data_IF_437290781079
#
_entry.id   IF_437290781079
#
_cell.length_a   1.000
_cell.length_b   1.000
_cell.length_c   1.000
_cell.angle_alpha   90.00
_cell.angle_beta   90.00
_cell.angle_gamma   90.00
#
_symmetry.space_group_name_H-M   'P 1'
#
loop_
_entity.id
_entity.type
_entity.pdbx_description
1 polymer ?
#
# COMPACT_ATOMS: atom_id res chain seq x y z
N UNK A 1 -7.15 -78.36 -19.38
CA UNK A 1 -7.12 -77.31 -19.94
C UNK A 1 -7.64 -76.43 -19.16
N UNK A 2 -7.41 -75.42 -19.41
CA UNK A 2 -7.26 -74.02 -17.92
C UNK A 2 -8.97 -73.50 -17.95
N UNK A 3 -8.82 -73.29 -16.58
CA UNK A 3 -10.60 -72.47 -16.27
C UNK A 3 -9.70 -70.79 -16.76
N UNK A 4 -10.16 -70.28 -17.13
CA UNK A 4 -10.61 -68.84 -17.43
C UNK A 4 -10.94 -68.38 -16.01
N UNK A 5 -10.70 -67.65 -15.10
CA UNK A 5 -11.24 -66.61 -13.82
C UNK A 5 -10.93 -65.20 -14.59
N UNK A 6 -11.76 -64.40 -14.60
CA UNK A 6 -11.53 -63.05 -15.30
C UNK A 6 -11.38 -62.35 -13.76
N UNK A 7 -10.04 -62.06 -13.49
CA UNK A 7 -10.02 -61.22 -12.24
C UNK A 7 -10.21 -59.41 -12.58
N UNK A 8 -11.21 -58.68 -12.08
CA UNK A 8 -11.36 -57.53 -12.22
C UNK A 8 -10.20 -56.75 -11.77
N UNK A 9 -9.48 -55.81 -12.07
CA UNK A 9 -8.29 -54.93 -11.81
C UNK A 9 -9.28 -53.96 -10.93
N UNK A 10 -9.47 -53.38 -9.80
CA UNK A 10 -9.73 -52.49 -9.51
C UNK A 10 -8.49 -51.77 -9.33
N UNK A 11 -8.04 -50.54 -9.80
CA UNK A 11 -7.28 -49.52 -10.27
C UNK A 11 -7.63 -48.47 -9.04
N UNK A 12 -7.21 -49.02 -7.98
CA UNK A 12 -7.18 -47.98 -6.63
C UNK A 12 -6.30 -47.14 -6.95
N UNK A 13 -6.74 -45.74 -7.68
CA UNK A 13 -5.59 -44.71 -7.78
C UNK A 13 -5.41 -44.47 -6.09
N UNK A 14 -4.70 -44.71 -6.06
CA UNK A 14 -3.85 -44.05 -4.73
C UNK A 14 -3.24 -42.86 -4.82
N UNK A 15 -4.26 -41.90 -4.90
CA UNK A 15 -3.81 -40.39 -4.24
C UNK A 15 -2.66 -40.31 -3.23
N UNK A 16 -1.20 -40.27 -4.04
CA UNK A 16 -0.02 -40.40 -2.79
C UNK A 16 0.11 -38.60 -2.79
N UNK A 17 -0.62 -38.33 -1.35
CA UNK A 17 -0.12 -37.35 -0.78
C UNK A 17 1.58 -36.84 -0.58
N UNK A 18 1.46 -36.25 -1.47
CA UNK A 18 3.15 -35.95 -1.98
C UNK A 18 3.44 -34.66 -0.75
N UNK A 19 4.16 -35.46 0.15
CA UNK A 19 4.52 -34.65 1.13
C UNK A 19 5.09 -33.33 0.91
N UNK A 20 4.83 -32.21 1.24
CA UNK A 20 5.96 -30.75 0.97
C UNK A 20 7.06 -31.36 1.72
N UNK A 21 8.49 -30.42 0.81
CA UNK A 21 10.20 -30.79 1.50
C UNK A 21 10.41 -29.02 1.60
N UNK A 22 11.36 -28.78 2.29
CA UNK A 22 12.10 -27.56 1.87
C UNK A 22 13.57 -28.17 1.78
N UNK A 23 13.91 -27.64 0.61
CA UNK A 23 15.03 -27.58 0.06
C UNK A 23 16.13 -26.54 0.84
N UNK A 24 16.78 -25.77 2.29
CA UNK A 24 17.02 -24.82 2.22
C UNK A 24 18.72 -24.56 1.46
N UNK A 25 19.75 -25.88 1.98
CA UNK A 25 20.80 -26.10 1.25
C UNK A 25 20.91 -25.44 -0.29
N UNK A 26 20.06 -25.93 -1.11
CA UNK A 26 19.81 -25.27 -2.66
C UNK A 26 19.18 -24.22 -2.46
N UNK A 27 18.44 -23.72 -2.01
CA UNK A 27 17.64 -22.22 -2.44
C UNK A 27 18.88 -21.60 -1.43
N UNK A 28 20.12 -21.20 -0.87
CA UNK A 28 20.96 -20.80 -0.37
C UNK A 28 22.27 -20.90 -1.43
N UNK A 29 22.65 -21.57 -1.95
CA UNK A 29 23.41 -22.18 -2.69
C UNK A 29 23.18 -21.45 -4.21
N UNK A 30 21.82 -21.24 -4.78
CA UNK A 30 21.38 -20.49 -6.00
C UNK A 30 21.04 -19.17 -5.43
N UNK A 31 20.96 -18.83 -4.20
CA UNK A 31 20.68 -17.18 -3.93
C UNK A 31 22.58 -16.79 -4.18
N UNK A 32 23.30 -17.48 -3.71
CA UNK A 32 24.50 -17.01 -3.98
C UNK A 32 25.29 -17.10 -5.38
N UNK A 33 24.51 -17.63 -5.81
CA UNK A 33 25.17 -17.83 -7.77
C UNK A 33 24.18 -16.56 -7.99
N UNK A 34 23.32 -16.37 -8.29
CA UNK A 34 22.26 -14.90 -8.96
C UNK A 34 22.66 -14.29 -7.58
N UNK A 35 23.64 -14.30 -6.95
CA UNK A 35 23.45 -12.76 -6.08
C UNK A 35 24.01 -11.44 -6.76
N UNK A 36 24.83 -11.81 -7.52
CA UNK A 36 25.95 -10.71 -8.83
C UNK A 36 24.59 -10.09 -9.81
N UNK A 37 23.96 -10.95 -10.17
CA UNK A 37 22.69 -10.35 -11.65
C UNK A 37 21.50 -9.60 -10.75
N UNK A 38 20.97 -10.12 -9.32
CA UNK A 38 20.55 -8.82 -8.20
C UNK A 38 21.02 -7.75 -7.88
N UNK A 39 22.19 -7.65 -7.72
CA UNK A 39 23.03 -6.28 -7.88
C UNK A 39 23.05 -5.78 -8.94
N UNK A 40 23.45 -6.51 -9.76
CA UNK A 40 23.74 -5.56 -11.22
C UNK A 40 21.71 -5.75 -11.53
N UNK A 41 20.90 -5.89 -11.24
CA UNK A 41 19.84 -5.13 -11.64
C UNK A 41 19.58 -4.19 -10.43
N UNK A 42 19.53 -4.36 -9.07
CA UNK A 42 19.61 -3.27 -8.67
C UNK A 42 20.17 -1.95 -9.27
N UNK A 43 21.95 -1.69 -9.75
CA UNK A 43 22.02 -0.61 -10.11
C UNK A 43 21.54 -0.39 -11.92
N UNK A 44 20.96 -1.00 -12.54
CA UNK A 44 20.07 -0.65 -13.23
C UNK A 44 19.15 -0.25 -13.23
N UNK A 45 17.80 -0.24 -12.08
CA UNK A 45 17.11 0.62 -11.26
C UNK A 45 17.20 1.91 -11.54
N UNK A 46 19.03 2.23 -10.93
CA UNK A 46 18.80 3.82 -10.52
C UNK A 46 18.60 4.34 -12.13
N UNK A 47 19.35 4.00 -13.16
CA UNK A 47 19.45 4.86 -14.29
C UNK A 47 18.99 4.32 -15.57
N UNK A 48 18.49 3.46 -15.47
CA UNK A 48 18.24 2.91 -16.98
C UNK A 48 16.54 2.66 -17.00
N UNK A 49 16.47 2.05 -18.02
CA UNK A 49 14.88 1.48 -18.63
C UNK A 49 14.17 0.51 -17.65
N UNK A 50 13.45 0.71 -16.92
CA UNK A 50 12.67 -0.44 -15.63
C UNK A 50 12.26 -1.64 -16.55
N UNK A 51 11.91 -1.56 -17.64
CA UNK A 51 11.31 -2.83 -18.23
C UNK A 51 12.72 -3.48 -19.07
N UNK A 52 13.61 -2.54 -19.84
CA UNK A 52 15.14 -3.61 -20.06
C UNK A 52 15.62 -4.33 -18.87
N UNK A 53 15.87 -3.15 -17.67
CA UNK A 53 16.25 -4.07 -16.25
C UNK A 53 15.52 -5.35 -15.99
N UNK A 54 14.48 -5.30 -16.30
CA UNK A 54 13.62 -6.48 -15.73
C UNK A 54 13.42 -7.28 -16.95
N UNK A 55 13.85 -7.41 -18.18
CA UNK A 55 13.46 -8.22 -19.24
C UNK A 55 15.02 -8.94 -18.92
N UNK A 56 16.24 -8.41 -18.73
CA UNK A 56 17.58 -8.71 -18.21
C UNK A 56 17.82 -10.07 -16.66
N UNK A 57 16.58 -9.80 -16.20
CA UNK A 57 16.87 -10.36 -14.76
C UNK A 57 16.51 -11.78 -15.44
N UNK A 58 15.06 -11.38 -15.84
CA UNK A 58 14.58 -12.79 -16.14
C UNK A 58 14.91 -13.45 -17.04
N UNK A 59 15.66 -13.20 -18.11
CA UNK A 59 17.11 -14.02 -18.53
C UNK A 59 17.90 -15.04 -17.87
N UNK A 60 17.97 -14.60 -16.82
CA UNK A 60 18.76 -15.56 -15.60
C UNK A 60 17.76 -16.54 -15.09
N UNK A 61 16.58 -16.81 -14.77
CA UNK A 61 16.02 -17.54 -14.12
C UNK A 61 15.61 -19.05 -14.91
N UNK A 62 16.56 -19.74 -14.82
CA UNK A 62 16.36 -20.81 -15.71
C UNK A 62 15.95 -22.21 -15.21
N UNK A 63 16.39 -22.33 -13.47
CA UNK A 63 15.51 -22.98 -12.78
C UNK A 63 14.60 -23.03 -11.83
N UNK A 64 13.87 -23.49 -11.10
CA UNK A 64 12.68 -23.26 -10.60
C UNK A 64 13.33 -22.33 -9.12
N UNK A 65 14.38 -22.20 -8.27
CA UNK A 65 14.81 -22.06 -7.49
C UNK A 65 15.11 -20.62 -7.82
N UNK A 66 15.84 -20.28 -8.89
CA UNK A 66 16.26 -19.22 -9.78
C UNK A 66 14.94 -18.04 -9.92
N UNK A 67 14.14 -18.81 -10.51
CA UNK A 67 12.64 -18.52 -11.00
C UNK A 67 12.10 -18.01 -9.76
N UNK A 68 12.38 -18.56 -8.33
CA UNK A 68 11.58 -18.32 -6.91
C UNK A 68 12.28 -16.77 -7.03
N UNK A 69 13.79 -16.75 -6.55
CA UNK A 69 14.32 -15.46 -6.00
C UNK A 69 14.10 -14.65 -7.39
N UNK A 70 14.09 -14.74 -8.68
CA UNK A 70 13.63 -13.89 -9.28
C UNK A 70 12.44 -13.23 -8.93
N UNK A 71 11.47 -13.65 -9.04
CA UNK A 71 10.18 -13.57 -9.24
C UNK A 71 10.04 -12.90 -7.57
N UNK A 72 10.51 -13.02 -6.20
CA UNK A 72 10.20 -12.49 -4.93
C UNK A 72 11.52 -11.36 -5.13
N UNK A 73 12.13 -10.80 -6.23
CA UNK A 73 12.91 -9.78 -6.33
C UNK A 73 12.49 -8.72 -7.59
N UNK A 74 11.35 -9.18 -7.92
CA UNK A 74 10.13 -8.59 -9.25
C UNK A 74 8.77 -8.10 -8.52
N UNK A 75 8.72 -8.50 -7.59
CA UNK A 75 7.36 -8.39 -6.87
C UNK A 75 7.30 -7.05 -6.44
N UNK A 76 7.71 -6.32 -5.60
CA UNK A 76 7.69 -5.05 -5.30
C UNK A 76 7.93 -3.61 -6.76
N UNK A 77 7.78 -4.50 -8.03
CA UNK A 77 8.67 -3.81 -9.30
C UNK A 77 7.62 -3.85 -10.21
N UNK A 78 6.90 -5.67 -10.66
CA UNK A 78 5.98 -5.97 -11.70
C UNK A 78 5.76 -7.26 -11.70
N UNK A 79 4.45 -7.04 -10.15
CA UNK A 79 3.51 -8.28 -9.87
C UNK A 79 2.97 -8.81 -11.06
N UNK A 80 3.11 -8.56 -12.00
CA UNK A 80 2.74 -9.71 -13.43
C UNK A 80 3.87 -10.73 -13.55
N UNK A 81 5.26 -10.27 -13.48
CA UNK A 81 6.07 -11.17 -13.84
C UNK A 81 6.75 -11.63 -12.85
N UNK A 82 6.60 -10.76 -11.58
CA UNK A 82 6.53 -11.83 -10.13
C UNK A 82 5.65 -13.03 -9.75
N UNK A 83 4.66 -13.30 -10.59
CA UNK A 83 3.08 -14.31 -10.76
C UNK A 83 3.78 -15.25 -11.45
N UNK A 84 4.29 -14.67 -12.84
CA UNK A 84 4.69 -15.81 -13.75
C UNK A 84 6.18 -16.37 -13.43
N UNK A 85 6.94 -15.91 -12.82
CA UNK A 85 8.00 -17.24 -12.37
C UNK A 85 8.02 -17.28 -11.05
N UNK A 86 6.99 -16.99 -10.50
CA UNK A 86 6.81 -17.97 -8.93
C UNK A 86 5.66 -19.26 -9.57
N UNK A 87 4.56 -18.84 -10.45
CA UNK A 87 3.63 -19.99 -10.44
C UNK A 87 4.91 -20.76 -11.56
N UNK A 88 6.07 -20.47 -12.28
CA UNK A 88 6.46 -21.26 -13.43
C UNK A 88 8.18 -22.30 -12.31
N UNK A 89 8.12 -21.82 -10.96
CA UNK A 89 8.92 -22.27 -10.33
C UNK A 89 8.23 -23.49 -9.36
N UNK A 90 6.72 -22.99 -8.77
CA UNK A 90 5.55 -24.03 -8.60
C UNK A 90 5.50 -25.02 -9.69
N UNK A 91 5.51 -25.20 -10.65
CA UNK A 91 5.01 -25.87 -11.65
C UNK A 91 5.73 -27.16 -11.84
N UNK A 92 7.11 -26.35 -11.24
CA UNK A 92 8.90 -27.73 -11.81
C UNK A 92 9.08 -28.47 -10.36
N UNK A 93 8.30 -27.68 -9.44
CA UNK A 93 8.58 -28.18 -8.37
C UNK A 93 7.76 -27.86 -7.19
N UNK A 94 6.18 -28.85 -7.18
CA UNK A 94 5.47 -28.77 -6.43
C UNK A 94 5.56 -28.98 -5.27
N UNK A 95 6.08 -30.00 -4.86
CA UNK A 95 6.74 -30.37 -3.76
C UNK A 95 7.65 -29.45 -2.65
N UNK A 96 7.97 -28.22 -3.12
CA UNK A 96 8.57 -28.01 -2.55
C UNK A 96 7.85 -26.54 -1.41
N UNK A 97 7.79 -26.91 -0.32
CA UNK A 97 7.16 -25.72 0.59
C UNK A 97 6.83 -24.25 0.55
N UNK A 98 8.34 -23.52 0.07
CA UNK A 98 8.51 -22.29 -0.31
C UNK A 98 7.78 -22.01 -1.56
N UNK A 99 7.67 -22.70 -2.59
CA UNK A 99 7.06 -22.78 -3.74
C UNK A 99 5.59 -22.41 -3.80
N UNK A 100 5.33 -23.52 -2.77
CA UNK A 100 4.15 -23.70 -2.67
C UNK A 100 3.02 -22.66 -2.44
N UNK A 101 3.88 -21.98 -0.91
CA UNK A 101 3.30 -20.98 -0.31
C UNK A 101 3.52 -19.72 -1.19
N UNK A 102 4.47 -18.85 -2.04
CA UNK A 102 4.77 -17.79 -2.59
C UNK A 102 3.48 -18.17 -3.88
N UNK A 103 3.27 -19.27 -4.16
CA UNK A 103 2.21 -19.20 -5.55
C UNK A 103 0.96 -19.22 -4.90
N UNK A 104 0.72 -19.87 -4.15
CA UNK A 104 -0.64 -19.43 -3.23
C UNK A 104 -1.46 -18.11 -2.55
N UNK A 105 -0.04 -17.21 -2.13
CA UNK A 105 0.12 -15.87 -1.99
C UNK A 105 -0.05 -15.08 -3.52
N UNK A 106 0.61 -15.41 -4.42
CA UNK A 106 0.36 -14.70 -5.87
C UNK A 106 -1.52 -15.27 -6.39
N UNK A 107 -1.61 -16.15 -6.12
CA UNK A 107 -3.05 -16.23 -6.84
C UNK A 107 -3.91 -15.72 -5.90
N UNK A 108 -3.72 -15.70 -4.29
CA UNK A 108 -4.52 -14.52 -3.54
C UNK A 108 -4.43 -12.99 -4.06
N UNK A 109 -3.15 -12.79 -4.54
CA UNK A 109 -3.35 -11.23 -4.69
C UNK A 109 -3.64 -10.67 -6.22
N UNK A 110 -3.87 -11.72 -6.92
CA UNK A 110 -4.93 -11.88 -7.94
C UNK A 110 -6.20 -11.81 -7.84
N UNK A 111 -6.20 -12.41 -6.71
CA UNK A 111 -8.27 -12.45 -6.47
C UNK A 111 -8.53 -13.79 -7.10
N UNK A 112 -7.51 -14.98 -7.35
CA UNK A 112 -7.71 -15.91 -7.60
C UNK A 112 -7.87 -16.71 -6.38
N UNK A 113 -9.03 -17.17 -5.53
CA UNK A 113 -9.52 -16.87 -3.92
C UNK A 113 -9.50 -18.74 -3.94
N UNK A 114 -10.45 -19.38 -4.93
CA UNK A 114 -10.14 -20.70 -4.85
C UNK A 114 -9.24 -21.58 -5.04
N UNK A 115 -8.39 -20.98 -5.92
CA UNK A 115 -7.27 -21.90 -6.64
C UNK A 115 -5.90 -21.14 -4.74
N UNK A 116 -6.10 -20.29 -4.74
CA UNK A 116 -5.38 -19.69 -3.81
C UNK A 116 -5.49 -20.79 -2.16
N UNK A 117 -6.55 -21.02 -2.00
CA UNK A 117 -7.60 -21.65 -0.45
C UNK A 117 -6.89 -23.39 -1.01
N UNK A 118 -6.89 -24.09 -2.23
CA UNK A 118 -6.52 -25.44 -1.84
C UNK A 118 -4.94 -25.38 -1.83
N UNK A 119 -4.10 -24.42 -2.20
CA UNK A 119 -3.07 -24.41 -1.77
C UNK A 119 -1.98 -23.90 -0.58
N UNK A 120 -2.78 -22.80 -0.04
CA UNK A 120 -2.53 -22.67 1.31
C UNK A 120 -3.14 -23.66 2.04
N UNK A 121 -4.26 -24.78 1.82
CA UNK A 121 -4.09 -25.76 2.99
C UNK A 121 -3.48 -26.83 2.92
N UNK A 122 -2.92 -26.84 1.64
CA UNK A 122 -1.69 -28.10 1.32
C UNK A 122 -0.65 -27.28 2.26
N UNK A 123 -0.45 -26.05 1.89
CA UNK A 123 0.61 -25.50 2.68
C UNK A 123 0.33 -25.74 4.53
N UNK A 124 -1.00 -25.43 4.62
CA UNK A 124 -1.62 -25.18 6.24
C UNK A 124 -1.17 -26.80 6.88
N UNK A 125 -0.89 -27.90 6.06
CA UNK A 125 -1.08 -29.44 6.44
C UNK A 125 0.39 -29.73 6.07
N UNK A 126 1.75 -29.43 6.12
CA UNK A 126 2.55 -29.18 5.69
C UNK A 126 3.31 -28.67 6.92
N UNK A 127 3.12 -27.15 7.54
CA UNK A 127 4.24 -26.00 8.19
C UNK A 127 2.39 -26.08 8.83
N UNK A 128 1.95 -27.14 9.90
CA UNK A 128 0.72 -26.39 10.85
C UNK A 128 0.51 -25.58 12.03
N UNK A 129 2.14 -25.07 12.16
CA UNK A 129 2.55 -24.17 12.83
C UNK A 129 2.16 -22.39 12.57
N UNK A 130 2.56 -22.35 11.38
CA UNK A 130 2.31 -20.98 10.85
C UNK A 130 0.57 -20.48 10.70
N UNK A 131 0.93 -19.51 11.46
CA UNK A 131 -0.51 -18.62 12.04
C UNK A 131 -0.74 -18.21 10.76
N UNK A 132 0.22 -17.81 9.73
CA UNK A 132 -0.37 -16.59 8.74
C UNK A 132 -1.26 -17.63 7.59
N UNK A 133 -1.12 -18.75 7.59
CA UNK A 133 -1.84 -19.56 6.60
C UNK A 133 -3.33 -19.48 6.86
N UNK A 134 -3.95 -19.38 8.47
CA UNK A 134 -4.98 -18.93 8.90
C UNK A 134 -5.59 -17.89 8.76
N UNK A 135 -4.54 -16.49 8.76
CA UNK A 135 -5.26 -15.04 8.00
C UNK A 135 -5.48 -14.86 6.47
N UNK A 136 -4.72 -15.70 5.68
CA UNK A 136 -4.75 -15.77 4.31
C UNK A 136 -6.04 -16.57 4.08
N UNK A 137 -6.38 -18.07 4.72
CA UNK A 137 -7.36 -18.02 4.15
C UNK A 137 -8.75 -17.84 4.67
N UNK A 138 -9.05 -16.81 5.90
CA UNK A 138 -9.71 -16.54 6.17
C UNK A 138 -10.34 -15.15 4.97
N UNK A 139 -9.18 -14.22 4.90
CA UNK A 139 -9.89 -13.63 3.82
C UNK A 139 -10.13 -14.05 2.75
N UNK A 140 -9.31 -15.26 2.22
CA UNK A 140 -10.10 -16.08 0.76
C UNK A 140 -11.22 -16.20 0.76
N UNK A 141 -12.05 -16.91 2.19
CA UNK A 141 -12.70 -17.66 2.43
C UNK A 141 -13.80 -16.42 2.84
N UNK A 142 -13.43 -15.00 3.28
CA UNK A 142 -14.17 -14.01 3.13
C UNK A 142 -14.79 -14.14 1.33
N UNK A 143 -13.94 -13.63 0.58
CA UNK A 143 -13.76 -13.32 -0.58
C UNK A 143 -14.90 -14.85 -1.19
N UNK A 144 -15.37 -15.72 -0.83
CA UNK A 144 -15.74 -16.30 -2.16
C UNK A 144 -16.68 -17.07 -1.40
N UNK A 145 -17.42 -15.98 -0.25
CA UNK A 145 -18.84 -15.98 0.80
C UNK A 145 -18.79 -17.20 1.60
N UNK A 146 -18.17 -18.04 1.91
CA UNK A 146 -17.70 -19.31 2.66
C UNK A 146 -17.27 -18.67 4.58
N UNK A 147 -18.07 -17.58 4.77
CA UNK A 147 -17.85 -16.33 5.84
C UNK A 147 -18.17 -18.13 7.08
N UNK A 148 -18.37 -19.12 7.19
CA UNK A 148 -17.85 -19.28 8.45
C UNK A 148 -16.33 -20.13 8.61
N UNK A 149 -16.03 -20.40 7.65
CA UNK A 149 -14.78 -21.04 7.40
C UNK A 149 -13.91 -19.57 7.47
N UNK A 150 -14.11 -18.69 7.08
CA UNK A 150 -13.28 -17.47 7.53
C UNK A 150 -13.31 -17.24 8.97
N UNK A 151 -14.41 -16.92 9.75
CA UNK A 151 -14.30 -17.29 11.19
C UNK A 151 -14.05 -18.26 11.49
N UNK A 152 -13.61 -19.56 11.42
CA UNK A 152 -12.58 -20.54 12.20
C UNK A 152 -11.82 -20.04 11.61
N UNK A 153 -10.77 -20.18 10.55
CA UNK A 153 -9.61 -19.86 10.29
C UNK A 153 -9.09 -18.57 11.17
N UNK A 154 -9.82 -17.60 11.15
CA UNK A 154 -10.19 -16.66 11.81
C UNK A 154 -9.54 -16.72 13.70
N UNK A 155 -10.22 -17.85 14.20
CA UNK A 155 -10.35 -17.91 15.80
C UNK A 155 -8.60 -18.66 15.71
N UNK A 156 -8.35 -19.46 14.84
CA UNK A 156 -7.09 -19.72 14.49
C UNK A 156 -5.85 -19.20 14.27
N UNK A 157 -5.70 -18.10 14.36
CA UNK A 157 -4.58 -16.48 13.94
C UNK A 157 -4.26 -16.53 15.32
N UNK A 158 -4.76 -17.04 16.54
CA UNK A 158 -4.52 -16.44 17.94
C UNK A 158 -3.78 -14.75 18.13
N UNK A 159 -4.92 -14.22 17.60
CA UNK A 159 -4.71 -12.53 17.36
C UNK A 159 -4.38 -11.80 18.80
N UNK A 160 -4.41 -12.08 19.98
CA UNK A 160 -3.80 -11.43 21.09
C UNK A 160 -2.18 -12.05 21.03
N UNK A 161 -1.45 -12.81 20.69
CA UNK A 161 0.41 -13.75 20.61
C UNK A 161 0.28 -12.88 19.42
N UNK A 162 -0.07 -12.72 18.20
CA UNK A 162 0.07 -12.34 17.07
C UNK A 162 -0.38 -10.91 16.41
N UNK A 163 -0.83 -9.95 16.62
CA UNK A 163 -1.34 -9.40 16.45
C UNK A 163 -0.59 -8.45 14.96
N UNK A 164 0.81 -7.81 16.02
CA UNK A 164 2.08 -7.45 14.61
C UNK A 164 2.07 -8.14 13.47
N UNK A 165 2.00 -9.46 13.55
CA UNK A 165 2.89 -10.15 12.52
C UNK A 165 1.46 -10.39 11.61
N UNK A 166 0.21 -10.49 12.07
CA UNK A 166 -1.17 -10.48 11.36
C UNK A 166 -1.05 -9.15 10.29
N UNK A 167 -0.68 -8.23 10.90
CA UNK A 167 -0.53 -7.14 10.02
C UNK A 167 0.12 -7.20 8.98
N UNK A 168 1.62 -7.69 9.32
CA UNK A 168 2.60 -8.38 8.29
C UNK A 168 2.23 -8.92 7.31
N UNK A 169 1.76 -9.64 7.65
CA UNK A 169 0.53 -11.37 6.71
C UNK A 169 -0.33 -10.07 5.76
N UNK A 170 -0.95 -9.40 6.60
CA UNK A 170 -2.39 -8.75 5.80
C UNK A 170 -1.36 -8.02 4.53
N UNK A 171 -0.64 -6.71 5.15
CA UNK A 171 0.32 -6.70 4.16
C UNK A 171 0.90 -6.69 2.76
N UNK A 172 1.45 -7.90 3.03
CA UNK A 172 2.04 -9.10 1.81
C UNK A 172 0.87 -9.25 0.80
N UNK A 173 -0.11 -8.96 1.33
CA UNK A 173 -1.34 -9.52 0.01
C UNK A 173 -1.51 -7.92 -0.49
N UNK A 174 -1.52 -7.04 0.36
CA UNK A 174 -2.27 -5.59 -0.25
C UNK A 174 -1.03 -4.50 -0.22
N UNK A 175 0.36 -4.45 0.11
CA UNK A 175 0.58 -3.75 0.00
C UNK A 175 0.94 -2.97 -1.46
N UNK A 176 0.89 -1.64 -1.63
CA UNK A 176 0.91 -0.50 -3.15
C UNK A 176 3.17 -0.94 -3.18
N UNK A 177 2.83 -1.51 -4.50
CA UNK A 177 4.31 -1.81 -4.93
C UNK A 177 4.45 -1.03 -5.56
N UNK A 178 4.28 0.16 -6.65
CA UNK A 178 4.02 0.79 -7.28
C UNK A 178 5.48 2.16 -7.44
N UNK A 179 6.10 2.24 -6.31
CA UNK A 179 6.84 3.01 -6.40
C UNK A 179 8.24 2.89 -7.09
N UNK A 180 8.21 2.38 -7.98
CA UNK A 180 9.72 2.33 -8.78
C UNK A 180 8.90 2.09 -10.07
N UNK A 181 7.89 1.92 -10.53
CA UNK A 181 7.30 2.16 -11.85
C UNK A 181 7.03 3.70 -12.13
N UNK A 182 6.11 4.17 -10.84
CA UNK A 182 6.02 5.38 -10.92
C UNK A 182 7.12 6.13 -10.76
N UNK A 183 8.14 5.79 -10.41
CA UNK A 183 9.61 6.73 -10.22
C UNK A 183 10.26 6.83 -11.84
N UNK A 184 9.77 5.48 -12.21
CA UNK A 184 10.43 5.21 -13.65
C UNK A 184 9.63 6.05 -15.13
N UNK A 185 8.59 6.19 -14.64
CA UNK A 185 7.43 6.74 -15.39
C UNK A 185 7.56 8.38 -15.57
N UNK A 186 8.04 8.73 -14.19
CA UNK A 186 8.16 10.21 -14.15
C UNK A 186 9.62 10.77 -14.85
N UNK A 187 10.56 9.82 -14.83
CA UNK A 187 12.09 10.31 -15.05
C UNK A 187 11.68 9.69 -17.12
N UNK A 188 10.78 9.30 -17.29
CA UNK A 188 10.29 9.07 -18.50
C UNK A 188 9.64 10.37 -19.40
N UNK A 189 8.66 10.95 -18.36
CA UNK A 189 8.06 12.14 -18.93
C UNK A 189 9.12 12.93 -18.93
N UNK A 190 9.97 13.34 -17.97
CA UNK A 190 10.94 14.21 -17.61
C UNK A 190 11.66 14.33 -18.73
N UNK A 191 12.19 13.29 -19.33
CA UNK A 191 13.31 13.59 -20.85
C UNK A 191 12.34 13.86 -21.96
N UNK A 192 11.19 13.43 -21.85
CA UNK A 192 10.02 13.92 -22.78
C UNK A 192 10.25 15.76 -22.68
N UNK A 193 10.23 16.75 -21.35
CA UNK A 193 10.37 17.24 -21.25
C UNK A 193 8.98 18.10 -20.86
N UNK A 194 8.64 16.61 -19.21
CA UNK A 194 7.54 17.60 -18.64
C UNK A 194 8.39 17.93 -17.15
N UNK A 195 9.09 18.91 -16.98
CA UNK A 195 10.13 19.52 -16.14
C UNK A 195 9.58 19.65 -14.39
N UNK A 196 8.03 19.68 -14.55
CA UNK A 196 7.09 20.24 -13.99
C UNK A 196 7.10 18.63 -12.65
N UNK A 197 7.30 17.24 -13.24
CA UNK A 197 7.27 16.01 -12.74
C UNK A 197 8.31 15.90 -11.77
N UNK A 198 9.65 17.04 -11.97
CA UNK A 198 10.83 16.92 -10.60
C UNK A 198 10.36 17.21 -9.44
N UNK A 199 9.21 18.28 -9.30
CA UNK A 199 8.93 17.68 -7.71
C UNK A 199 8.46 16.17 -7.43
N UNK A 200 7.34 15.53 -7.95
CA UNK A 200 7.21 14.24 -7.59
C UNK A 200 8.15 13.27 -7.43
N UNK A 201 8.76 13.29 -8.59
CA UNK A 201 9.99 12.27 -8.68
C UNK A 201 10.88 13.04 -7.17
N UNK A 202 11.27 13.84 -7.00
CA UNK A 202 12.00 14.02 -5.90
C UNK A 202 11.46 14.11 -4.54
N UNK A 203 10.11 13.92 -4.21
CA UNK A 203 8.81 13.69 -3.27
C UNK A 203 9.49 12.18 -3.18
N UNK A 204 8.75 11.62 -4.00
CA UNK A 204 9.05 10.36 -3.64
C UNK A 204 10.00 9.81 -3.41
N UNK A 205 11.66 10.20 -3.52
CA UNK A 205 12.71 9.27 -3.46
C UNK A 205 13.27 9.95 -1.72
N UNK A 206 12.27 10.89 -1.30
CA UNK A 206 12.70 11.52 0.23
C UNK A 206 11.70 10.97 0.97
N UNK A 207 10.12 10.62 0.73
CA UNK A 207 9.37 10.32 1.15
C UNK A 207 9.29 8.48 1.02
N UNK A 208 9.97 7.61 0.91
CA UNK A 208 9.77 6.31 0.01
C UNK A 208 8.89 5.42 1.29
N UNK A 209 7.90 5.19 0.83
CA UNK A 209 7.04 4.15 1.82
C UNK A 209 7.57 2.45 1.56
N UNK A 210 8.06 2.05 2.78
CA UNK A 210 8.29 0.62 2.82
C UNK A 210 7.22 -0.05 3.40
N UNK A 211 6.61 0.40 4.33
CA UNK A 211 5.44 -0.76 4.66
C UNK A 211 4.28 0.87 4.74
N UNK A 212 3.32 0.49 5.22
CA UNK A 212 2.07 1.19 5.70
C UNK A 212 2.07 2.32 6.69
N UNK A 213 3.23 2.02 7.32
CA UNK A 213 3.86 2.72 8.65
C UNK A 213 4.77 3.50 8.61
N UNK A 214 6.17 3.46 7.75
CA UNK A 214 7.45 3.32 7.51
C UNK A 214 7.50 4.62 6.19
N UNK A 215 8.36 5.27 6.39
CA UNK A 215 8.75 5.82 5.12
C UNK A 215 10.65 5.90 5.23
N UNK A 216 11.17 6.09 4.42
CA UNK A 216 12.58 6.37 4.14
C UNK A 216 13.12 7.47 2.85
N UNK A 217 14.19 7.63 3.36
CA UNK A 217 15.10 8.37 2.28
C UNK A 217 15.78 7.85 1.50
N UNK A 218 15.35 7.27 -0.13
CA UNK A 218 16.30 6.39 -0.94
C UNK A 218 17.42 7.03 -1.55
N UNK A 219 18.12 6.94 -0.93
CA UNK A 219 19.53 8.30 -1.00
C UNK A 219 20.56 7.54 -1.93
N UNK A 220 20.09 6.57 -2.48
CA UNK A 220 20.92 5.95 -4.09
C UNK A 220 19.62 6.48 -5.05
N UNK A 221 18.37 6.38 -4.59
CA UNK A 221 17.34 7.03 -6.05
C UNK A 221 17.64 8.46 -6.14
N UNK A 222 17.77 9.04 -4.62
CA UNK A 222 17.65 10.53 -4.68
C UNK A 222 19.28 11.24 -5.41
N UNK A 223 20.43 10.41 -5.95
CA UNK A 223 21.40 10.95 -6.05
C UNK A 223 21.02 10.92 -7.56
N UNK A 224 20.54 9.91 -8.16
CA UNK A 224 20.43 9.98 -9.47
C UNK A 224 19.53 10.92 -9.98
N UNK A 225 18.23 11.49 -9.28
CA UNK A 225 17.41 12.45 -9.59
C UNK A 225 17.81 13.43 -9.55
N UNK A 226 18.80 13.88 -8.43
CA UNK A 226 18.99 15.47 -8.32
C UNK A 226 20.46 15.11 -9.61
N UNK A 227 20.76 14.45 -9.94
CA UNK A 227 22.02 14.64 -11.54
C UNK A 227 20.83 14.88 -12.44
N UNK A 228 19.60 14.21 -12.67
CA UNK A 228 18.61 14.48 -13.79
C UNK A 228 18.04 16.32 -13.14
N UNK A 229 17.75 16.38 -11.99
CA UNK A 229 17.25 18.13 -12.22
C UNK A 229 18.21 19.21 -12.23
N UNK A 230 20.04 19.01 -11.77
CA UNK A 230 21.03 19.89 -12.42
C UNK A 230 20.76 19.86 -13.97
N UNK A 231 20.79 18.60 -14.48
CA UNK A 231 20.64 18.50 -15.97
C UNK A 231 19.92 19.38 -16.60
N UNK A 232 18.79 19.23 -15.76
CA UNK A 232 17.28 20.02 -16.61
C UNK A 232 17.11 21.15 -16.38
N UNK A 233 17.24 21.66 -14.95
CA UNK A 233 16.94 22.93 -14.61
C UNK A 233 18.41 23.51 -14.20
N UNK A 234 18.78 25.03 -14.59
CA UNK A 234 19.60 25.86 -14.56
C UNK A 234 19.22 26.24 -12.71
N UNK A 235 20.71 26.70 -12.28
CA UNK A 235 20.68 26.61 -10.86
C UNK A 235 20.47 27.78 -10.12
N UNK A 236 20.02 28.93 -11.17
CA UNK A 236 18.93 29.98 -11.35
C UNK A 236 17.72 29.96 -11.49
N UNK A 237 17.37 28.86 -11.74
CA UNK A 237 16.15 28.77 -11.89
C UNK A 237 15.30 28.50 -10.20
N UNK A 238 13.70 29.05 -10.47
CA UNK A 238 13.34 29.28 -8.94
C UNK A 238 12.94 27.48 -8.66
N UNK A 239 12.62 27.05 -9.36
CA UNK A 239 11.72 26.04 -9.18
C UNK A 239 13.27 24.57 -8.71
N UNK A 240 14.39 24.78 -8.98
CA UNK A 240 15.46 24.66 -8.81
C UNK A 240 16.11 24.64 -7.51
N UNK A 241 15.85 26.18 -7.07
CA UNK A 241 16.02 26.55 -5.89
C UNK A 241 15.09 25.91 -5.10
N UNK A 242 13.68 25.83 -4.96
CA UNK A 242 12.85 25.29 -4.10
C UNK A 242 13.14 23.91 -3.64
N UNK A 243 13.30 22.96 -4.96
CA UNK A 243 13.62 21.98 -4.98
C UNK A 243 14.92 21.10 -4.05
N UNK A 244 16.07 21.78 -4.49
CA UNK A 244 16.78 21.97 -3.50
C UNK A 244 16.61 22.26 -2.01
N UNK A 245 16.23 23.53 -1.68
CA UNK A 245 15.66 23.61 -0.27
C UNK A 245 14.69 22.64 0.61
N UNK A 246 13.56 21.83 -0.06
CA UNK A 246 13.21 20.49 -0.01
C UNK A 246 14.29 19.80 0.45
N UNK A 247 14.80 19.50 -0.18
CA UNK A 247 15.69 17.83 -0.17
C UNK A 247 16.94 18.00 1.08
N UNK A 248 17.20 19.67 1.33
CA UNK A 248 18.08 20.03 2.64
C UNK A 248 16.96 19.91 3.65
N UNK A 249 15.66 20.74 4.04
CA UNK A 249 14.65 20.44 5.03
C UNK A 249 14.81 19.16 5.34
N UNK A 250 14.59 18.48 4.29
CA UNK A 250 13.61 16.58 4.82
C UNK A 250 15.75 16.28 5.65
N UNK A 251 16.84 16.70 5.20
CA UNK A 251 18.07 15.87 5.97
C UNK A 251 17.94 16.69 7.17
N UNK A 252 17.74 17.60 6.88
CA UNK A 252 17.92 18.19 8.50
C UNK A 252 16.66 18.15 9.46
N UNK A 253 15.45 17.68 9.06
CA UNK A 253 13.99 17.09 9.75
C UNK A 253 14.84 15.65 10.16
N UNK A 254 15.00 14.81 9.58
CA UNK A 254 15.79 13.03 10.28
C UNK A 254 16.82 13.66 11.03
N UNK A 255 17.37 14.57 11.25
CA UNK A 255 18.59 14.81 11.85
C UNK A 255 18.23 16.13 13.13
N UNK A 256 17.05 16.64 13.04
CA UNK A 256 16.56 17.29 14.35
C UNK A 256 16.52 18.64 14.41
N UNK A 257 17.12 19.35 13.10
CA UNK A 257 17.96 20.61 13.15
C UNK A 257 17.12 21.25 12.73
N UNK A 258 16.31 22.32 13.69
CA UNK A 258 15.41 23.36 13.54
C UNK A 258 16.25 24.58 13.32
N UNK A 259 16.91 24.92 13.69
CA UNK A 259 18.11 25.81 13.61
C UNK A 259 18.15 26.06 11.83
N UNK A 260 18.53 25.01 11.43
CA UNK A 260 19.16 24.78 9.93
C UNK A 260 18.14 24.46 8.98
N UNK A 261 16.57 23.88 9.26
CA UNK A 261 15.91 24.03 8.78
C UNK A 261 15.40 25.64 8.86
N UNK A 262 14.85 26.76 9.63
CA UNK A 262 14.72 27.74 9.72
C UNK A 262 15.64 28.74 9.00
N UNK A 263 16.78 28.45 8.59
CA UNK A 263 18.10 29.10 7.97
C UNK A 263 18.16 28.94 6.43
N UNK A 264 17.45 27.67 6.04
CA UNK A 264 17.47 27.13 4.59
C UNK A 264 15.94 27.77 4.07
N UNK A 265 14.78 27.99 5.09
CA UNK A 265 13.98 28.24 4.68
C UNK A 265 13.13 29.85 4.29
N UNK A 266 14.41 30.36 4.92
CA UNK A 266 14.75 32.08 4.95
C UNK A 266 15.52 32.37 3.98
N UNK A 267 16.46 31.85 3.52
CA UNK A 267 17.93 31.84 2.50
C UNK A 267 17.15 31.60 1.22
N UNK A 268 16.01 30.81 1.01
CA UNK A 268 15.50 30.15 -0.28
C UNK A 268 14.26 31.42 -0.40
N UNK A 269 13.78 32.08 0.55
CA UNK A 269 12.33 32.74 0.15
C UNK A 269 11.33 32.14 0.65
N UNK A 270 11.17 30.74 0.92
CA UNK A 270 9.78 29.71 1.46
C UNK A 270 9.27 29.56 2.64
N UNK A 271 8.14 30.12 2.79
CA UNK A 271 7.04 29.77 3.81
C UNK A 271 7.09 30.72 4.44
N UNK A 272 8.12 31.06 5.46
CA UNK A 272 8.25 31.28 6.64
C UNK A 272 8.16 33.33 6.58
N UNK A 273 7.68 33.81 7.30
CA UNK A 273 7.44 35.20 6.78
C UNK A 273 6.56 35.78 6.12
N UNK A 274 5.52 34.66 5.96
CA UNK A 274 4.32 35.31 4.81
C UNK A 274 5.44 34.50 3.32
N UNK A 275 6.45 33.85 3.22
CA UNK A 275 7.23 33.99 1.62
C UNK A 275 6.42 32.83 1.16
N UNK A 276 6.51 32.84 -0.66
CA UNK A 276 5.75 32.17 -0.77
C UNK A 276 5.73 30.22 -0.55
N UNK A 277 4.60 30.12 -0.88
CA UNK A 277 4.57 27.87 -0.78
C UNK A 277 5.06 27.71 -1.87
N UNK A 278 5.57 25.97 -1.75
CA UNK A 278 6.23 25.50 -3.06
C UNK A 278 5.04 25.42 -3.79
N UNK A 279 5.48 25.38 -5.02
CA UNK A 279 4.61 24.73 -5.99
C UNK A 279 3.63 23.64 -5.94
N UNK A 280 4.17 22.55 -5.65
CA UNK A 280 3.92 21.20 -5.32
C UNK A 280 3.28 20.95 -4.28
N UNK A 281 1.99 20.36 -4.32
CA UNK A 281 1.26 20.29 -2.70
C UNK A 281 1.64 19.35 -1.63
N UNK A 282 1.80 18.50 -2.20
CA UNK A 282 2.90 17.25 -1.45
C UNK A 282 4.11 17.54 -0.69
N UNK A 283 4.81 18.48 -1.43
CA UNK A 283 6.46 19.00 -0.43
C UNK A 283 5.57 20.04 0.23
N UNK A 284 4.46 21.08 -0.21
CA UNK A 284 4.41 21.95 0.77
C UNK A 284 3.55 22.01 2.25
N UNK A 285 2.97 20.54 1.94
CA UNK A 285 2.29 19.85 3.45
C UNK A 285 2.97 19.25 4.06
N UNK A 286 4.65 18.59 3.10
CA UNK A 286 5.31 18.17 4.25
C UNK A 286 6.36 19.21 4.53
N UNK A 287 6.22 19.95 4.09
CA UNK A 287 7.01 21.40 5.08
C UNK A 287 6.52 21.96 5.91
N UNK A 288 5.37 22.14 5.31
CA UNK A 288 4.24 22.81 7.02
C UNK A 288 4.40 22.28 8.03
N UNK A 289 3.99 20.55 7.44
CA UNK A 289 3.98 19.77 8.81
C UNK A 289 5.05 20.01 9.51
N UNK A 290 6.37 19.53 9.27
CA UNK A 290 7.68 19.93 9.88
C UNK A 290 8.00 21.38 10.57
N UNK A 291 7.28 22.61 9.97
CA UNK A 291 7.42 23.94 10.60
C UNK A 291 6.48 24.24 11.72
N UNK A 292 5.07 23.28 11.36
CA UNK A 292 4.10 23.38 12.76
C UNK A 292 4.75 22.60 13.95
N UNK A 293 5.18 21.28 13.68
CA UNK A 293 5.84 20.09 14.48
C UNK A 293 7.26 20.75 15.75
N UNK A 294 8.03 21.81 14.68
CA UNK A 294 9.14 22.10 15.25
C UNK A 294 8.72 23.32 15.82
N UNK A 295 7.71 24.30 15.60
CA UNK A 295 7.22 25.24 16.34
C UNK A 295 7.74 26.29 15.33
N UNK A 296 8.26 26.49 14.49
CA UNK A 296 8.98 27.76 13.45
C UNK A 296 7.34 28.46 12.89
N UNK A 297 6.03 27.70 12.95
CA UNK A 297 5.19 28.28 12.75
C UNK A 297 3.61 28.00 13.29
N UNK A 298 2.90 29.03 13.77
CA UNK A 298 1.79 28.60 14.74
C UNK A 298 -0.01 28.02 13.67
N UNK A 299 -0.20 27.37 14.05
CA UNK A 299 -1.53 26.35 12.81
C UNK A 299 -2.25 27.37 13.01
N UNK A 300 -2.78 28.13 14.16
CA UNK A 300 -3.67 29.12 13.97
C UNK A 300 -3.62 30.39 13.62
N UNK A 301 -2.00 30.97 13.66
CA UNK A 301 -1.94 32.36 13.19
C UNK A 301 -1.88 32.14 11.42
N UNK A 302 -1.37 31.02 11.25
CA UNK A 302 -1.08 30.47 9.61
C UNK A 302 -2.32 30.26 8.71
N UNK A 303 -3.58 29.84 9.42
CA UNK A 303 -4.44 29.58 9.08
C UNK A 303 -5.37 30.96 8.93
N UNK A 304 -5.55 31.53 9.52
CA UNK A 304 -5.76 33.12 9.86
C UNK A 304 -5.45 34.04 8.61
N UNK A 305 -4.46 33.81 8.69
CA UNK A 305 -3.12 34.83 7.52
C UNK A 305 -3.61 34.41 6.40
N UNK A 306 -3.47 33.14 5.89
CA UNK A 306 -3.01 32.55 4.69
C UNK A 306 -4.25 31.41 4.55
N UNK A 307 -5.01 30.98 5.34
CA UNK A 307 -5.91 30.17 4.79
C UNK A 307 -6.78 29.98 3.33
N UNK A 308 -7.55 31.43 3.26
CA UNK A 308 -7.51 31.90 1.59
C UNK A 308 -6.82 31.88 0.30
N UNK A 309 -5.52 31.90 0.78
CA UNK A 309 -4.83 31.36 -0.36
C UNK A 309 -4.12 30.13 -0.19
N UNK A 310 -4.62 29.82 0.62
CA UNK A 310 -4.54 27.93 0.69
C UNK A 310 -5.66 27.69 -0.53
N UNK A 311 -7.11 27.89 0.25
CA UNK A 311 -8.37 27.20 -0.98
C UNK A 311 -8.14 27.78 -2.46
N UNK A 312 -7.71 29.70 -2.81
CA UNK A 312 -7.50 29.52 -3.70
C UNK A 312 -6.41 29.11 -4.93
N UNK A 313 -5.35 28.60 -4.08
CA UNK A 313 -3.96 27.99 -4.87
C UNK A 313 -5.12 26.62 -5.06
N UNK A 314 -5.19 25.91 -4.08
CA UNK A 314 -6.10 24.21 -4.55
C UNK A 314 -7.13 24.42 -5.32
N UNK A 315 -7.96 25.54 -5.59
CA UNK A 315 -8.66 25.69 -6.71
C UNK A 315 -8.16 26.25 -7.82
N UNK A 316 -7.29 26.54 -7.97
CA UNK A 316 -6.87 27.31 -9.32
C UNK A 316 -5.83 26.16 -10.25
N UNK A 317 -5.29 25.34 -8.83
CA UNK A 317 -4.18 24.12 -9.31
C UNK A 317 -4.87 22.98 -9.91
N UNK A 318 -5.85 22.66 -8.71
CA UNK A 318 -6.31 21.44 -8.77
C UNK A 318 -5.79 20.44 -7.79
N UNK A 319 -5.12 21.09 -6.55
CA UNK A 319 -4.07 20.41 -5.79
C UNK A 319 -5.06 19.96 -4.78
N UNK A 320 -4.79 18.80 -4.29
CA UNK A 320 -5.93 18.23 -3.37
C UNK A 320 -5.17 17.99 -1.92
N UNK A 321 -3.52 18.37 -2.40
CA UNK A 321 -2.62 17.87 -0.73
C UNK A 321 -3.00 19.75 -0.58
N UNK A 322 -3.23 20.47 -0.97
CA UNK A 322 -3.26 22.01 -0.52
C UNK A 322 -4.36 22.31 0.19
N UNK A 323 -5.42 21.71 -0.64
CA UNK A 323 -7.12 21.43 0.12
C UNK A 323 -7.11 21.08 1.34
N UNK A 324 -6.26 19.77 1.42
CA UNK A 324 -5.63 19.13 2.60
C UNK A 324 -5.28 19.57 3.57
N UNK A 325 -4.37 20.36 3.44
CA UNK A 325 -3.85 21.38 4.51
C UNK A 325 -4.88 22.35 4.81
N UNK A 326 -5.39 22.90 3.86
CA UNK A 326 -6.80 24.02 4.55
C UNK A 326 -7.88 23.45 5.14
N UNK A 327 -8.26 22.19 5.11
CA UNK A 327 -9.31 21.24 5.38
C UNK A 327 -8.74 20.27 6.97
N UNK A 328 -7.00 20.17 6.84
CA UNK A 328 -6.78 20.01 8.48
C UNK A 328 -6.73 21.45 9.54
N UNK A 329 -6.21 22.16 9.14
CA UNK A 329 -6.19 23.58 9.69
C UNK A 329 -7.10 24.15 10.34
N UNK A 330 -8.22 23.96 9.30
CA UNK A 330 -9.96 24.45 9.45
C UNK A 330 -10.38 23.39 10.83
N UNK A 331 -10.15 22.01 10.48
CA UNK A 331 -10.05 21.04 11.88
C UNK A 331 -9.70 21.23 13.28
N UNK A 332 -8.41 21.35 13.03
CA UNK A 332 -8.02 21.91 14.08
C UNK A 332 -8.39 23.42 14.52
N UNK A 333 -8.62 24.14 14.28
CA UNK A 333 -8.83 25.67 14.72
C UNK A 333 -10.13 25.53 15.15
N UNK A 334 -11.49 25.37 14.24
CA UNK A 334 -12.72 25.61 14.22
C UNK A 334 -13.34 24.15 15.14
N UNK A 335 -12.53 22.87 15.27
CA UNK A 335 -12.53 21.66 15.86
C UNK A 335 -13.06 20.65 14.52
N UNK A 336 -13.79 21.10 13.42
CA UNK A 336 -14.10 20.23 12.41
C UNK A 336 -13.93 21.14 10.87
N UNK A 337 -13.67 20.65 9.83
CA UNK A 337 -13.78 20.86 8.60
C UNK A 337 -15.29 21.40 7.97
N UNK A 338 -15.31 22.37 7.17
CA UNK A 338 -16.60 23.04 6.49
C UNK A 338 -17.28 21.42 5.49
N UNK A 339 -18.58 21.43 5.63
CA UNK A 339 -19.11 20.82 5.10
C UNK A 339 -19.39 20.68 3.57
N UNK A 340 -18.68 22.21 3.56
CA UNK A 340 -19.21 22.38 1.73
C UNK A 340 -17.26 22.50 1.42
N UNK A 341 -16.16 22.32 2.01
CA UNK A 341 -14.89 21.61 2.02
C UNK A 341 -14.78 20.64 1.79
N UNK A 342 -15.41 19.34 2.67
CA UNK A 342 -14.97 18.38 2.27
C UNK A 342 -15.97 17.79 1.45
N UNK A 343 -17.55 18.17 1.36
CA UNK A 343 -17.89 17.80 -0.20
C UNK A 343 -17.30 18.41 -1.75
N UNK A 344 -16.63 19.36 -1.71
CA UNK A 344 -15.74 19.32 -2.70
C UNK A 344 -14.59 19.09 -2.70
N UNK A 345 -13.72 19.00 -1.53
CA UNK A 345 -12.41 17.51 -1.80
C UNK A 345 -13.21 16.28 -2.47
N UNK A 346 -14.73 15.82 -1.77
CA UNK A 346 -15.03 14.62 -2.68
C UNK A 346 -15.44 14.97 -3.62
N UNK A 347 -15.68 15.45 -4.36
CA UNK A 347 -17.19 15.62 -5.19
C UNK A 347 -16.20 16.06 -6.69
N UNK A 348 -15.12 17.31 -6.55
CA UNK A 348 -14.25 17.46 -7.55
C UNK A 348 -12.81 16.88 -7.76
N UNK A 349 -12.70 16.64 -6.58
CA UNK A 349 -11.07 15.83 -6.36
C UNK A 349 -11.09 15.02 -6.62
N UNK A 350 -12.56 14.23 -6.69
CA UNK A 350 -12.31 12.93 -6.15
C UNK A 350 -11.48 12.04 -4.87
N UNK A 351 -11.57 12.71 -3.51
CA UNK A 351 -10.40 12.17 -2.76
C UNK A 351 -10.99 11.23 -1.87
N UNK A 352 -10.76 10.66 -1.24
CA UNK A 352 -12.12 9.58 -0.42
C UNK A 352 -11.68 10.22 1.12
N UNK A 353 -10.36 11.06 1.89
CA UNK A 353 -10.43 11.52 3.13
C UNK A 353 -11.43 12.62 3.35
N UNK A 354 -11.54 13.17 1.97
CA UNK A 354 -12.35 14.27 2.27
C UNK A 354 -14.29 13.81 2.18
N UNK A 355 -14.32 12.37 1.69
CA UNK A 355 -15.99 11.94 1.70
C UNK A 355 -15.70 11.24 2.95
N UNK A 356 -14.69 10.54 3.81
CA UNK A 356 -14.57 9.95 5.32
C UNK A 356 -15.40 11.03 6.00
N UNK A 357 -14.33 12.40 6.02
CA UNK A 357 -14.43 13.19 6.88
C UNK A 357 -16.27 13.89 6.52
N UNK A 358 -16.56 14.35 5.50
CA UNK A 358 -17.95 14.23 5.61
C UNK A 358 -19.01 13.86 6.28
N UNK A 359 -18.43 12.32 5.81
CA UNK A 359 -19.79 11.71 6.29
C UNK A 359 -19.80 11.21 8.04
N UNK A 360 -18.57 11.16 8.46
CA UNK A 360 -18.05 11.22 9.87
C UNK A 360 -18.36 12.52 10.57
N UNK A 361 -18.39 13.64 9.55
CA UNK A 361 -19.01 15.34 10.61
C UNK A 361 -20.35 15.32 10.20
N UNK A 362 -21.66 14.74 9.62
CA UNK A 362 -22.81 14.28 9.34
C UNK A 362 -23.23 13.79 11.08
N UNK A 363 -22.26 13.13 11.50
CA UNK A 363 -22.96 12.47 12.87
C UNK A 363 -24.11 11.42 12.70
N UNK A 364 -25.50 12.06 13.53
CA UNK A 364 -26.80 11.31 13.16
C UNK A 364 -27.47 12.23 12.30
N UNK A 365 -27.19 12.94 11.56
CA UNK A 365 -27.82 13.34 10.15
C UNK A 365 -27.30 11.76 9.09
N UNK A 366 -26.73 11.13 9.39
CA UNK A 366 -26.16 10.59 8.16
C UNK A 366 -27.71 8.59 8.31
N UNK A 367 -27.71 7.77 7.38
CA UNK A 367 -28.74 6.88 8.01
C UNK A 367 -28.42 6.16 6.82
N UNK A 368 -28.71 5.13 6.77
CA UNK A 368 -28.72 3.35 5.98
C UNK A 368 -28.87 4.12 4.33
N UNK A 369 -29.77 4.35 4.52
CA UNK A 369 -30.18 5.00 2.56
C UNK A 369 -30.33 5.83 2.40
N UNK A 370 -28.94 6.71 2.93
CA UNK A 370 -28.26 7.38 2.47
C UNK A 370 -27.93 7.63 1.11
N UNK A 371 -28.55 8.24 0.12
CA UNK A 371 -28.05 8.28 -1.77
C UNK A 371 -26.47 8.39 -1.62
N UNK A 372 -26.22 9.81 -1.09
CA UNK A 372 -25.06 10.07 -1.06
C UNK A 372 -24.23 9.11 -0.30
N UNK A 373 -24.01 8.72 0.65
CA UNK A 373 -23.42 7.85 1.35
C UNK A 373 -23.32 6.64 0.19
N UNK A 374 -24.53 6.18 -0.63
CA UNK A 374 -23.82 5.04 -1.02
C UNK A 374 -23.10 5.78 -2.43
N UNK A 375 -23.22 6.83 -2.78
CA UNK A 375 -22.30 7.70 -4.11
C UNK A 375 -20.97 7.21 -3.35
N UNK A 376 -21.07 7.52 -2.27
CA UNK A 376 -19.06 7.54 -1.83
C UNK A 376 -18.69 5.91 -1.98
N UNK A 377 -19.57 5.07 -1.36
CA UNK A 377 -19.30 3.99 -1.40
C UNK A 377 -18.66 3.30 -2.68
N UNK A 378 -19.46 3.63 -3.48
CA UNK A 378 -19.51 3.73 -4.74
C UNK A 378 -18.37 4.08 -6.24
N UNK A 379 -18.15 5.46 -5.42
CA UNK A 379 -16.61 6.39 -5.68
C UNK A 379 -15.56 5.53 -4.82
N UNK A 380 -15.53 5.10 -3.82
CA UNK A 380 -14.38 4.50 -2.94
C UNK A 380 -14.58 3.19 -2.95
N UNK A 381 -14.73 2.24 -3.70
CA UNK A 381 -15.33 0.78 -3.54
C UNK A 381 -14.64 0.08 -2.78
N UNK A 382 -13.51 0.02 -2.32
CA UNK A 382 -12.27 -0.29 -1.24
C UNK A 382 -12.15 0.50 0.12
N UNK A 383 -13.01 1.89 0.47
CA UNK A 383 -13.29 2.36 1.29
C UNK A 383 -13.93 1.69 2.84
N UNK A 384 -13.05 0.97 3.94
CA UNK A 384 -13.12 0.42 4.94
C UNK A 384 -13.65 1.58 5.76
N UNK A 385 -13.51 3.05 5.95
CA UNK A 385 -14.17 4.00 7.10
C UNK A 385 -15.62 4.35 6.41
N UNK A 386 -15.81 4.21 5.10
CA UNK A 386 -17.40 4.40 4.52
C UNK A 386 -18.22 3.21 4.72
N UNK A 387 -17.74 2.05 4.77
CA UNK A 387 -18.71 1.23 4.56
C UNK A 387 -18.79 0.65 6.30
N UNK A 388 -18.18 1.17 7.32
CA UNK A 388 -17.97 1.11 8.36
C UNK A 388 -18.93 2.38 8.80
N UNK A 389 -18.67 3.89 8.47
CA UNK A 389 -20.19 4.76 8.65
C UNK A 389 -21.79 3.72 8.44
N UNK A 390 -21.70 3.04 7.24
CA UNK A 390 -23.08 2.35 6.57
C UNK A 390 -23.40 1.77 7.70
N UNK A 391 -22.55 0.47 8.27
CA UNK A 391 -22.21 -0.48 9.38
C UNK A 391 -23.23 0.42 10.45
N UNK A 392 -23.05 1.61 10.68
CA UNK A 392 -23.19 2.08 12.17
C UNK A 392 -24.69 2.77 11.66
N UNK A 393 -25.05 3.41 10.56
CA UNK A 393 -26.07 3.51 10.40
C UNK A 393 -27.31 2.61 10.73
N UNK A 394 -26.74 1.22 9.83
CA UNK A 394 -27.49 0.68 10.07
C UNK A 394 -28.29 -0.51 11.72
N UNK A 395 -26.45 0.02 12.27
CA UNK A 395 -26.48 -0.99 13.88
C UNK A 395 -28.10 -0.17 14.58
N UNK A 396 -27.80 1.52 14.45
CA UNK A 396 -28.58 2.85 15.10
C UNK A 396 -29.73 2.48 14.41
N UNK A 397 -30.48 2.06 13.42
CA UNK A 397 -31.58 2.23 12.89
C UNK A 397 -32.47 1.05 13.52
N UNK A 398 -31.04 -0.70 13.38
CA UNK A 398 -31.69 -1.81 13.94
C UNK A 398 -32.38 -2.48 12.56
N UNK A 399 -31.66 -2.15 11.96
CA UNK A 399 -31.34 -2.51 10.18
C UNK A 399 -30.55 -3.88 10.57
N UNK A 400 -30.91 -5.34 9.74
CA UNK A 400 -30.17 -6.14 9.53
C UNK A 400 -28.45 -5.50 9.23
N UNK A 401 -27.69 -6.28 9.70
CA UNK A 401 -26.04 -6.01 8.67
C UNK A 401 -25.01 -6.60 8.34
N UNK A 402 -25.20 -8.30 8.87
CA UNK A 402 -24.05 -8.85 8.75
C UNK A 402 -23.83 -9.12 7.38
N UNK A 403 -24.75 -8.53 6.06
CA UNK A 403 -24.24 -8.34 4.89
C UNK A 403 -23.29 -7.16 4.73
N UNK A 404 -23.34 -5.79 5.60
CA UNK A 404 -22.56 -5.02 5.58
C UNK A 404 -21.44 -4.93 6.18
N UNK A 405 -21.47 -5.99 7.33
CA UNK A 405 -20.37 -6.74 8.26
C UNK A 405 -19.05 -7.36 7.67
N UNK A 406 -20.07 -8.57 6.55
CA UNK A 406 -18.88 -9.07 5.58
C UNK A 406 -18.47 -8.43 4.48
N UNK A 407 -18.76 -7.24 3.85
CA UNK A 407 -18.65 -6.22 2.92
C UNK A 407 -17.41 -5.48 3.90
N UNK A 408 -17.47 -4.98 5.35
CA UNK A 408 -16.67 -4.06 5.85
C UNK A 408 -15.08 -4.75 6.33
N UNK A 409 -15.56 -6.07 6.85
CA UNK A 409 -14.06 -6.78 6.98
C UNK A 409 -13.38 -7.13 5.61
N UNK A 410 -13.99 -7.29 4.34
CA UNK A 410 -13.18 -7.42 2.94
C UNK A 410 -12.53 -6.57 2.75
N UNK A 411 -12.78 -5.05 3.43
CA UNK A 411 -12.45 -3.77 2.80
C UNK A 411 -11.11 -3.57 4.02
N UNK A 412 -11.53 -3.92 5.45
CA UNK A 412 -10.44 -4.03 6.51
C UNK A 412 -8.91 -4.71 6.06
N UNK A 413 -9.31 -6.07 5.00
CA UNK A 413 -8.33 -6.59 4.76
C UNK A 413 -7.43 -5.80 3.55
N UNK A 414 -8.12 -5.36 3.03
CA UNK A 414 -7.77 -4.56 1.51
C UNK A 414 -6.47 -3.04 2.07
N UNK A 415 -6.92 -2.58 3.42
CA UNK A 415 -6.43 -1.52 3.83
C UNK A 415 -6.46 -1.06 4.92
N UNK A 416 -6.54 -1.69 6.12
CA UNK A 416 -7.15 -1.59 7.44
C UNK A 416 -7.07 -0.22 7.80
N UNK A 417 -8.19 0.23 6.81
CA UNK A 417 -8.46 1.94 7.04
C UNK A 417 -8.86 2.53 8.24
N UNK A 418 -9.93 1.46 8.89
CA UNK A 418 -10.44 2.01 10.19
C UNK A 418 -9.55 2.41 11.23
N UNK A 419 -8.07 1.99 11.39
CA UNK A 419 -7.42 2.61 12.31
C UNK A 419 -6.58 3.44 11.29
N UNK A 420 -6.37 4.09 12.40
CA UNK A 420 -5.16 5.67 11.44
C UNK A 420 -4.04 5.17 11.08
N UNK A 421 -3.42 3.96 12.24
CA UNK A 421 -2.27 4.09 11.99
C UNK A 421 -1.94 2.17 10.93
N UNK A 422 -3.18 2.09 10.81
CA UNK A 422 -3.32 0.88 10.14
C UNK A 422 -3.15 -0.79 10.44
N UNK A 423 -3.64 -0.70 11.91
CA UNK A 423 -3.15 -2.01 12.94
C UNK A 423 -4.53 -2.73 12.60
N UNK A 424 -4.60 -3.78 12.84
CA UNK A 424 -5.70 -4.72 12.58
C UNK A 424 -6.70 -5.22 13.68
N UNK A 425 -6.74 -3.78 14.44
CA UNK A 425 -7.67 -4.07 16.12
C UNK A 425 -8.95 -4.63 15.61
N UNK A 426 -9.73 -3.15 14.89
CA UNK A 426 -10.78 -2.94 13.74
C UNK A 426 -11.24 -4.48 13.52
N UNK A 427 -10.52 -5.01 12.19
CA UNK A 427 -10.60 -6.46 11.60
C UNK A 427 -10.89 -7.07 12.76
N UNK A 428 -10.13 -7.34 13.50
CA UNK A 428 -10.49 -8.42 15.28
C UNK A 428 -11.50 -8.27 15.47
N UNK A 429 -12.02 -6.96 16.03
CA UNK A 429 -13.60 -6.85 16.49
C UNK A 429 -14.65 -7.00 15.70
N UNK A 430 -14.35 -6.73 14.29
CA UNK A 430 -15.66 -6.88 12.96
C UNK A 430 -15.92 -8.72 12.87
N UNK A 431 -14.38 -9.41 13.23
CA UNK A 431 -14.74 -10.96 13.31
C UNK A 431 -15.31 -11.63 14.16
N UNK A 432 -15.26 -10.59 15.83
CA UNK A 432 -16.04 -11.47 16.85
C UNK A 432 -17.17 -10.76 17.00
N UNK A 433 -18.10 -9.78 16.04
CA UNK A 433 -18.97 -8.96 15.78
C UNK A 433 -20.06 -10.36 15.00
N UNK A 434 -19.11 -10.41 13.75
CA UNK A 434 -20.06 -11.48 12.73
C UNK A 434 -20.31 -13.04 13.46
N UNK A 435 -18.99 -13.07 14.19
CA UNK A 435 -19.56 -14.27 14.61
C UNK A 435 -20.95 -14.66 15.98
N UNK A 436 -21.12 -13.20 16.66
CA UNK A 436 -22.22 -13.45 17.18
C UNK A 436 -23.05 -13.37 16.31
N UNK A 437 -23.17 -12.83 15.55
CA UNK A 437 -24.39 -12.30 14.15
C UNK A 437 -24.56 -13.87 13.47
N UNK A 438 -23.93 -14.89 13.56
CA UNK A 438 -24.01 -16.23 13.16
C UNK A 438 -24.28 -17.30 13.65
#
# INVERSE_FOLDING_TARGET
>A
MKHLTTLLLMAASMVNAQSLTRNIEKKEAVAKHIEADIKNFQSCLLTDDLDGCIANLIKKGDDAYEKYLIGGALYSIDKDKSFLMHKEAYMQNQSDVDFTLEYAIELHRKGDYNEAIKIYNLYKTAVPQDYRAHVWLSDCYMNIGETEKAIENWKNVNYTKNHVNIDFAISTIYEDTTLLKLRDDYRKKIKQGNTGLLYDLIYLDLNWKIDWWNEIIQEELLEEDIKLLKSTLAETNPDYKAIQAYIEVRKLDSLEDTDGIKTILNNSNLILNNKPLLKNGNMTSNILKICFFRGLLNMSDFYKSRGKELLDIANKNKDIEILNIYAYLQATIDGKVNRETDKLGWTDYNDERFAISYFIGKGEENFYDNPELTKAINDFPDSAKLQWVKLNCAYIEGKPFKEILIDLIKKEFKTLGSDPNHYSYSLNMYFSLLEKES
#
